data_IF_199208632132
#
_entry.id   IF_199208632132
#
_cell.length_a   1.000
_cell.length_b   1.000
_cell.length_c   1.000
_cell.angle_alpha   90.00
_cell.angle_beta   90.00
_cell.angle_gamma   90.00
#
_symmetry.space_group_name_H-M   'P 1'
#
loop_
_entity.id
_entity.type
_entity.pdbx_description
1 polymer ?
#
# COMPACT_ATOMS: atom_id res chain seq x y z
N UNK A 1 53.03 6.22 -30.03
CA UNK A 1 53.10 6.75 -30.72
C UNK A 1 54.70 7.73 -29.76
N UNK A 2 55.84 7.61 -30.22
CA UNK A 2 56.68 8.99 -29.68
C UNK A 2 56.42 10.25 -30.56
N UNK A 3 56.92 11.51 -29.34
CA UNK A 3 56.33 12.82 -29.70
C UNK A 3 56.50 13.02 -31.19
N UNK A 4 57.97 12.28 -31.62
CA UNK A 4 58.65 12.68 -32.79
C UNK A 4 57.00 12.53 -34.32
N UNK A 5 56.90 11.53 -34.14
CA UNK A 5 56.00 10.80 -35.07
C UNK A 5 54.75 11.64 -35.05
N UNK A 6 53.84 12.53 -33.99
CA UNK A 6 52.89 13.33 -34.09
C UNK A 6 53.19 14.45 -34.80
N UNK A 7 54.22 15.34 -34.56
CA UNK A 7 54.78 16.54 -35.08
C UNK A 7 54.97 16.07 -36.59
N UNK A 8 55.56 15.40 -37.47
CA UNK A 8 55.92 14.90 -38.62
C UNK A 8 54.54 14.60 -39.38
N UNK A 9 53.22 13.70 -38.52
CA UNK A 9 52.48 13.96 -38.85
C UNK A 9 51.23 15.57 -39.11
N UNK A 10 51.37 16.15 -38.03
CA UNK A 10 51.16 17.18 -37.84
C UNK A 10 51.25 18.32 -39.09
N UNK A 11 52.82 17.98 -39.30
CA UNK A 11 53.49 18.92 -40.35
C UNK A 11 53.16 18.59 -41.58
N UNK A 12 52.67 17.15 -41.92
CA UNK A 12 52.51 16.33 -43.11
C UNK A 12 50.45 16.81 -43.49
N UNK A 13 49.96 17.01 -42.77
CA UNK A 13 49.07 16.94 -42.48
C UNK A 13 48.55 18.89 -43.18
N UNK A 14 49.38 20.03 -42.00
CA UNK A 14 49.26 21.16 -43.00
C UNK A 14 49.50 21.39 -44.63
N UNK A 15 50.96 20.43 -44.33
CA UNK A 15 51.23 20.44 -46.01
C UNK A 15 50.14 19.65 -47.64
N UNK A 16 49.70 19.21 -47.09
CA UNK A 16 48.78 18.22 -47.75
C UNK A 16 47.27 19.04 -48.16
N UNK A 17 46.98 19.90 -46.51
CA UNK A 17 45.69 20.78 -46.39
C UNK A 17 45.63 22.45 -47.87
N UNK A 18 46.85 22.49 -47.47
CA UNK A 18 47.69 23.92 -48.23
C UNK A 18 47.53 23.53 -50.01
N UNK A 19 47.85 22.26 -50.15
CA UNK A 19 47.96 21.73 -51.68
C UNK A 19 46.68 20.93 -52.04
N UNK A 20 45.87 21.28 -51.23
CA UNK A 20 43.88 21.01 -52.11
C UNK A 20 44.59 19.36 -52.58
N UNK A 21 45.09 18.59 -52.25
CA UNK A 21 45.37 16.82 -52.85
C UNK A 21 44.73 16.24 -51.85
N UNK A 22 43.30 16.40 -51.25
CA UNK A 22 42.35 15.21 -51.07
C UNK A 22 42.35 13.80 -51.41
N UNK A 23 43.10 13.35 -52.43
CA UNK A 23 43.25 12.26 -52.40
C UNK A 23 44.41 11.50 -51.48
N UNK A 24 45.24 12.28 -51.68
CA UNK A 24 46.54 12.02 -50.64
C UNK A 24 46.19 11.67 -49.00
N UNK A 25 45.16 13.18 -48.74
CA UNK A 25 44.64 13.32 -47.39
C UNK A 25 43.79 12.24 -47.24
N UNK A 26 43.30 11.54 -47.74
CA UNK A 26 42.33 10.29 -47.81
C UNK A 26 42.63 9.32 -47.15
N UNK A 27 43.56 8.90 -48.06
CA UNK A 27 44.73 7.46 -48.13
C UNK A 27 45.57 7.43 -47.16
N UNK A 28 46.02 8.81 -46.17
CA UNK A 28 46.96 8.96 -45.04
C UNK A 28 46.24 8.85 -43.62
N UNK A 29 44.81 9.39 -44.36
CA UNK A 29 43.76 9.24 -42.80
C UNK A 29 43.10 7.76 -42.93
N UNK A 30 42.90 7.19 -44.06
CA UNK A 30 42.90 5.81 -43.99
C UNK A 30 43.74 4.93 -43.39
N UNK A 31 44.91 5.48 -43.56
CA UNK A 31 46.18 4.81 -42.73
C UNK A 31 45.87 4.51 -40.95
N UNK A 32 46.24 5.80 -40.78
CA UNK A 32 46.04 5.75 -39.18
C UNK A 32 45.45 4.65 -38.10
N UNK A 33 45.78 4.15 -37.03
CA UNK A 33 44.90 3.31 -36.41
C UNK A 33 43.61 3.62 -36.31
N UNK A 34 42.53 2.70 -35.28
CA UNK A 34 41.50 3.46 -35.21
C UNK A 34 40.89 4.06 -34.31
N UNK A 35 41.68 3.56 -33.34
CA UNK A 35 41.38 4.73 -32.09
C UNK A 35 42.28 5.83 -32.38
N UNK A 36 43.26 6.12 -33.30
CA UNK A 36 43.49 7.71 -33.24
C UNK A 36 42.81 8.25 -34.05
N UNK A 37 42.04 7.71 -34.99
CA UNK A 37 40.71 8.53 -35.82
C UNK A 37 39.85 8.55 -35.09
N UNK A 38 39.11 8.41 -34.00
CA UNK A 38 37.97 9.11 -33.55
C UNK A 38 38.54 10.06 -32.52
N UNK A 39 39.52 9.76 -32.01
CA UNK A 39 40.36 11.30 -31.54
C UNK A 39 40.92 12.61 -32.40
N UNK A 40 40.97 11.96 -33.14
CA UNK A 40 41.07 13.54 -34.91
C UNK A 40 39.83 13.68 -35.05
N UNK A 41 38.71 13.14 -35.25
CA UNK A 41 37.07 13.22 -36.06
C UNK A 41 36.79 13.96 -34.61
N UNK A 42 36.82 13.75 -33.31
CA UNK A 42 36.60 14.68 -32.22
C UNK A 42 36.91 16.10 -32.41
N UNK A 43 38.16 16.08 -32.74
CA UNK A 43 38.78 17.49 -32.47
C UNK A 43 38.72 18.41 -34.17
N UNK A 44 38.55 17.31 -34.99
CA UNK A 44 37.74 17.68 -36.57
C UNK A 44 36.71 18.42 -36.16
N UNK A 45 35.37 17.79 -35.15
CA UNK A 45 33.95 18.34 -35.08
C UNK A 45 33.94 18.92 -35.46
N UNK A 46 34.16 20.45 -34.88
CA UNK A 46 34.37 22.00 -34.95
C UNK A 46 34.13 22.18 -36.42
N UNK A 47 35.16 21.72 -37.28
CA UNK A 47 34.82 22.84 -38.33
C UNK A 47 34.75 22.22 -39.90
N UNK A 48 34.81 20.87 -40.26
CA UNK A 48 34.32 20.32 -41.42
C UNK A 48 33.68 19.05 -41.77
N UNK A 49 32.17 18.86 -42.27
CA UNK A 49 31.72 17.93 -42.94
C UNK A 49 32.37 17.35 -43.68
N UNK A 50 33.12 17.96 -44.67
CA UNK A 50 34.32 16.95 -45.99
C UNK A 50 35.25 16.58 -45.15
N UNK A 51 35.52 16.60 -43.91
CA UNK A 51 36.95 15.39 -43.25
C UNK A 51 35.49 14.52 -42.48
N UNK A 52 34.74 14.68 -42.26
CA UNK A 52 34.22 13.44 -41.20
C UNK A 52 33.55 12.79 -43.00
N UNK A 53 32.82 13.15 -44.28
CA UNK A 53 32.85 12.20 -44.79
C UNK A 53 34.25 11.53 -45.32
N UNK A 54 35.47 11.84 -45.83
CA UNK A 54 36.17 10.99 -45.63
C UNK A 54 37.10 10.00 -44.76
N UNK A 55 36.88 10.27 -43.02
CA UNK A 55 37.24 9.86 -42.28
C UNK A 55 36.50 8.33 -42.15
N UNK A 56 34.81 8.38 -42.44
CA UNK A 56 34.17 7.58 -42.79
C UNK A 56 34.46 6.22 -43.92
N UNK A 57 35.36 6.85 -44.70
CA UNK A 57 35.52 5.75 -45.85
C UNK A 57 34.73 5.12 -46.53
N UNK A 58 33.49 6.06 -46.87
CA UNK A 58 32.30 5.35 -47.50
C UNK A 58 31.05 4.79 -46.60
N UNK A 59 31.40 4.47 -45.10
CA UNK A 59 30.54 3.80 -44.90
C UNK A 59 29.32 4.53 -44.50
N UNK A 60 27.85 3.91 -45.20
CA UNK A 60 27.01 4.71 -44.41
C UNK A 60 26.77 4.90 -43.72
N UNK A 61 26.02 5.08 -42.45
CA UNK A 61 25.73 6.03 -41.85
C UNK A 61 24.52 4.97 -41.12
N UNK A 62 25.56 4.38 -39.69
CA UNK A 62 24.86 3.04 -39.03
C UNK A 62 24.09 4.07 -37.90
N UNK A 63 22.68 4.02 -37.52
CA UNK A 63 22.35 4.02 -36.33
C UNK A 63 22.38 2.46 -35.83
N UNK A 64 23.24 3.16 -34.94
CA UNK A 64 23.43 1.84 -33.87
C UNK A 64 22.94 1.83 -32.60
N UNK A 65 21.86 1.59 -31.88
CA UNK A 65 21.19 2.02 -30.86
C UNK A 65 21.83 1.42 -29.38
N UNK A 66 23.03 2.29 -29.21
CA UNK A 66 24.04 2.38 -27.75
C UNK A 66 22.85 2.37 -26.93
N UNK A 67 22.89 1.37 -25.94
CA UNK A 67 22.31 1.60 -24.68
C UNK A 67 23.31 2.14 -23.98
N UNK A 68 23.19 2.95 -23.39
CA UNK A 68 24.01 3.39 -22.41
C UNK A 68 23.44 2.97 -20.90
N UNK A 69 24.02 2.48 -20.24
CA UNK A 69 23.17 2.35 -18.39
C UNK A 69 22.95 3.82 -18.12
N UNK A 70 22.49 3.79 -17.26
CA UNK A 70 21.64 4.83 -16.43
C UNK A 70 22.92 5.02 -15.79
N UNK A 71 22.94 6.29 -15.18
CA UNK A 71 24.34 6.54 -14.28
C UNK A 71 23.38 5.29 -13.05
N UNK A 72 24.41 5.22 -11.96
CA UNK A 72 24.04 4.81 -10.69
C UNK A 72 22.89 4.78 -9.70
N UNK A 73 23.35 6.13 -9.76
CA UNK A 73 21.83 7.30 -8.81
C UNK A 73 20.51 7.12 -9.71
N UNK A 74 20.44 7.19 -10.82
CA UNK A 74 19.24 7.02 -11.39
C UNK A 74 18.71 5.87 -11.09
N UNK A 75 19.84 4.52 -11.46
CA UNK A 75 19.46 2.88 -11.40
C UNK A 75 19.02 2.35 -10.02
N UNK A 76 19.98 2.93 -8.97
CA UNK A 76 19.04 2.98 -7.53
C UNK A 76 17.63 3.81 -7.07
N UNK A 77 17.67 5.01 -7.88
CA UNK A 77 16.38 5.42 -7.83
C UNK A 77 15.48 5.05 -7.94
N UNK A 78 15.21 4.36 -9.37
CA UNK A 78 14.32 3.16 -10.13
C UNK A 78 14.58 2.16 -9.47
N UNK A 79 15.39 1.63 -8.79
CA UNK A 79 15.27 0.09 -7.92
C UNK A 79 14.23 0.39 -6.85
N UNK A 80 14.53 1.39 -5.98
CA UNK A 80 14.24 1.82 -5.17
C UNK A 80 12.66 2.26 -5.03
N UNK A 81 12.30 3.13 -6.13
CA UNK A 81 10.51 3.65 -6.26
C UNK A 81 10.09 2.09 -6.73
N UNK A 82 10.48 1.38 -7.71
CA UNK A 82 10.17 0.09 -8.25
C UNK A 82 9.72 -0.97 -6.87
N UNK A 83 10.75 -0.99 -5.78
CA UNK A 83 10.56 -1.70 -4.65
C UNK A 83 9.85 -0.95 -3.72
N UNK A 84 9.68 -0.25 -3.39
CA UNK A 84 8.76 0.41 -2.45
C UNK A 84 7.16 0.50 -3.14
N UNK A 85 7.19 0.45 -4.03
CA UNK A 85 5.69 0.61 -4.75
C UNK A 85 5.13 -0.79 -4.87
N UNK A 86 5.92 -2.06 -5.00
CA UNK A 86 5.61 -3.15 -5.17
C UNK A 86 5.79 -3.78 -3.76
N UNK A 87 6.73 -3.39 -3.25
CA UNK A 87 6.99 -4.38 -1.45
C UNK A 87 5.91 -3.36 -0.46
N UNK A 88 6.52 -2.21 -0.12
CA UNK A 88 5.55 -1.43 0.76
C UNK A 88 4.41 -0.82 0.62
N UNK A 89 4.33 -0.52 -0.43
CA UNK A 89 3.00 -0.06 -0.94
C UNK A 89 1.32 -1.11 -1.71
N UNK A 90 0.53 -1.39 -0.28
CA UNK A 90 -0.64 -2.38 -0.44
C UNK A 90 -1.45 -1.45 -0.56
N UNK A 91 -2.68 -2.06 -1.92
CA UNK A 91 -4.10 -1.76 -1.80
C UNK A 91 -4.40 -2.62 -1.88
N UNK A 92 -6.11 -2.18 -1.17
CA UNK A 92 -6.91 -3.49 -1.37
C UNK A 92 -8.46 -2.69 -1.32
N UNK A 93 -9.26 -3.09 -2.94
CA UNK A 93 -10.36 -2.11 -2.55
C UNK A 93 -11.72 -2.74 -2.29
N UNK A 94 -12.67 -2.05 -2.63
CA UNK A 94 -14.43 -1.71 -1.89
C UNK A 94 -15.01 -3.44 -1.41
N UNK A 95 -14.99 -3.41 -3.94
CA UNK A 95 -15.84 -4.72 -3.46
C UNK A 95 -14.74 -6.23 -3.83
N UNK A 96 -15.29 -6.57 -2.66
CA UNK A 96 -14.41 -7.78 -2.86
C UNK A 96 -15.28 -9.11 -3.34
N UNK A 97 -14.30 -9.82 -3.50
CA UNK A 97 -14.18 -11.18 -4.62
C UNK A 97 -15.78 -12.17 -3.23
N UNK A 98 -16.94 -12.53 -4.21
CA UNK A 98 -17.75 -13.03 -3.19
C UNK A 98 -17.22 -14.45 -2.83
N UNK A 99 -17.61 -14.94 -1.38
CA UNK A 99 -17.34 -16.52 -1.66
C UNK A 99 -17.59 -17.48 -2.22
N UNK A 100 -16.36 -18.31 -2.24
CA UNK A 100 -16.38 -19.07 -3.97
C UNK A 100 -15.88 -20.30 -3.23
N UNK A 101 -16.18 -21.63 -3.99
CA UNK A 101 -15.68 -23.26 -3.90
C UNK A 101 -14.37 -23.50 -3.81
N UNK A 102 -13.44 -22.84 -5.04
CA UNK A 102 -12.48 -23.09 -5.16
C UNK A 102 -11.85 -21.52 -5.56
N UNK A 103 -10.89 -21.30 -5.27
CA UNK A 103 -9.94 -20.03 -5.19
C UNK A 103 -8.94 -19.81 -6.73
N UNK A 104 -8.51 -18.97 -7.31
CA UNK A 104 -7.39 -19.21 -8.26
C UNK A 104 -5.58 -19.23 -7.57
N UNK A 105 -5.33 -19.66 -8.57
CA UNK A 105 -3.84 -20.08 -7.81
C UNK A 105 -2.85 -18.85 -8.04
N UNK A 106 -2.92 -17.99 -7.10
CA UNK A 106 -2.33 -16.70 -6.71
C UNK A 106 -1.99 -15.87 -8.35
N UNK A 107 -1.40 -14.68 -7.99
CA UNK A 107 -0.66 -14.31 -8.72
C UNK A 107 1.15 -14.06 -8.96
N UNK A 108 1.48 -13.49 -10.16
CA UNK A 108 3.43 -13.39 -9.47
C UNK A 108 4.03 -13.27 -8.15
N UNK A 109 3.24 -12.12 -7.33
CA UNK A 109 3.64 -11.80 -6.19
C UNK A 109 3.16 -12.86 -5.38
N UNK A 110 3.77 -13.50 -4.64
CA UNK A 110 3.45 -15.44 -3.56
C UNK A 110 2.47 -14.08 -2.42
N UNK A 111 2.76 -12.61 -1.81
CA UNK A 111 2.45 -11.91 -1.09
C UNK A 111 1.27 -11.11 -1.44
N UNK A 112 0.94 -11.01 -2.87
CA UNK A 112 -0.40 -9.95 -3.17
C UNK A 112 -1.67 -11.02 -3.01
N UNK A 113 -2.74 -10.24 -2.34
CA UNK A 113 -3.80 -10.87 -2.20
C UNK A 113 -4.74 -10.33 -3.57
N UNK A 114 -4.30 -9.66 -4.50
CA UNK A 114 -5.23 -9.12 -5.48
C UNK A 114 -6.26 -7.78 -5.15
N UNK A 115 -6.54 -6.71 -6.23
CA UNK A 115 -7.56 -6.18 -5.59
C UNK A 115 -8.35 -5.64 -4.90
N UNK A 116 -9.37 -7.27 -5.29
CA UNK A 116 -10.67 -7.62 -4.52
C UNK A 116 -10.62 -8.70 -3.24
N UNK A 117 -9.12 -8.83 -3.11
CA UNK A 117 -8.76 -10.22 -2.49
C UNK A 117 -8.61 -11.67 -2.99
N UNK A 118 -9.21 -11.58 -4.51
CA UNK A 118 -9.30 -13.13 -4.77
C UNK A 118 -8.11 -13.85 -5.07
N UNK A 119 -6.87 -13.09 -4.65
CA UNK A 119 -5.81 -14.52 -4.40
C UNK A 119 -5.63 -15.09 -2.78
N UNK A 120 -6.70 -14.61 -2.16
CA UNK A 120 -6.25 -14.71 -0.83
C UNK A 120 -5.91 -15.83 -0.52
N UNK A 121 -6.80 -16.81 -0.38
CA UNK A 121 -6.75 -18.68 -0.50
C UNK A 121 -5.02 -19.07 -0.54
N UNK A 122 -4.59 -18.71 -1.77
CA UNK A 122 -3.50 -18.88 -2.34
C UNK A 122 -1.92 -18.03 -1.19
N UNK A 123 -2.28 -17.03 -1.04
CA UNK A 123 -1.48 -16.13 -0.39
C UNK A 123 -1.17 -16.84 1.41
N UNK A 124 -2.46 -17.07 1.52
CA UNK A 124 -2.54 -17.66 2.99
C UNK A 124 -1.84 -19.29 2.77
N UNK A 125 -2.43 -20.00 1.78
CA UNK A 125 -1.70 -21.28 2.01
C UNK A 125 -0.47 -21.43 1.40
N UNK A 126 0.20 -20.45 0.67
CA UNK A 126 1.87 -20.55 0.48
C UNK A 126 2.35 -19.72 1.45
N UNK A 127 1.97 -18.76 2.60
CA UNK A 127 2.94 -18.75 3.60
C UNK A 127 2.33 -18.54 4.90
N UNK A 128 0.93 -19.36 5.31
CA UNK A 128 0.43 -20.13 6.73
C UNK A 128 1.34 -20.55 7.34
N UNK A 129 2.87 -21.06 7.18
CA UNK A 129 3.75 -21.36 7.72
C UNK A 129 4.87 -20.22 8.09
N UNK A 130 4.55 -19.11 7.25
CA UNK A 130 5.70 -18.09 7.35
C UNK A 130 5.70 -17.05 8.19
N UNK A 131 6.91 -16.63 9.25
CA UNK A 131 6.64 -16.31 10.43
C UNK A 131 6.91 -14.79 10.39
N UNK A 132 6.26 -14.12 10.97
CA UNK A 132 5.40 -12.61 10.77
C UNK A 132 5.21 -12.06 12.58
N UNK A 133 5.51 -10.57 12.50
CA UNK A 133 5.50 -9.80 13.58
C UNK A 133 4.62 -9.28 13.64
N UNK A 134 3.76 -9.47 14.74
CA UNK A 134 2.35 -8.82 14.85
C UNK A 134 2.14 -8.32 16.19
N UNK A 135 1.02 -7.55 16.82
CA UNK A 135 0.75 -7.70 18.08
C UNK A 135 -0.99 -8.50 17.87
N UNK A 136 -0.25 -9.50 19.08
CA UNK A 136 -1.93 -10.07 19.55
C UNK A 136 -2.87 -9.57 20.16
N UNK A 137 -4.32 -10.05 19.74
CA UNK A 137 -5.32 -9.51 19.37
C UNK A 137 -5.67 -8.91 21.13
N UNK A 138 -5.22 -10.22 21.96
CA UNK A 138 -5.63 -10.33 23.84
C UNK A 138 -4.86 -8.97 24.06
N UNK A 139 -4.46 -8.15 23.53
CA UNK A 139 -3.60 -7.00 24.11
C UNK A 139 -4.41 -6.03 23.55
N UNK A 140 -5.47 -6.09 23.03
CA UNK A 140 -6.87 -5.26 22.67
C UNK A 140 -8.02 -5.28 23.28
N UNK A 141 -8.90 -4.29 23.63
CA UNK A 141 -8.92 -2.43 23.64
C UNK A 141 -7.59 -1.90 24.46
N UNK A 142 -6.70 -1.39 23.65
CA UNK A 142 -5.34 -0.67 24.48
C UNK A 142 -5.78 -0.23 25.83
N UNK A 143 -5.43 -0.84 26.61
CA UNK A 143 -4.96 0.50 27.63
C UNK A 143 -4.26 1.29 27.81
N UNK A 144 -2.82 0.17 27.71
CA UNK A 144 -1.47 0.89 27.94
C UNK A 144 -0.47 0.71 26.30
N UNK A 145 -0.64 2.29 25.33
CA UNK A 145 -0.33 1.71 24.59
C UNK A 145 1.56 1.50 24.21
N UNK A 146 2.22 2.04 25.77
CA UNK A 146 3.47 2.32 25.43
C UNK A 146 4.13 0.40 25.76
N UNK A 147 3.12 -0.10 25.90
CA UNK A 147 3.31 -1.47 26.60
C UNK A 147 3.05 -2.68 25.89
N UNK A 148 2.53 -2.26 24.45
CA UNK A 148 2.10 -3.12 23.45
C UNK A 148 3.51 -3.94 22.72
N UNK A 149 3.37 -5.08 23.10
CA UNK A 149 4.18 -6.00 22.38
C UNK A 149 4.07 -6.77 21.05
N UNK A 150 5.17 -6.50 20.33
CA UNK A 150 4.73 -7.59 19.15
C UNK A 150 5.17 -8.74 19.48
N UNK A 151 5.22 -10.10 19.07
CA UNK A 151 5.08 -11.40 19.05
C UNK A 151 5.46 -11.76 17.67
N UNK A 152 6.58 -12.66 17.49
CA UNK A 152 6.65 -13.80 16.48
C UNK A 152 5.89 -15.04 16.48
N UNK A 153 4.97 -15.16 15.08
CA UNK A 153 4.26 -16.44 14.59
C UNK A 153 3.89 -16.78 13.40
N UNK A 154 3.62 -18.07 13.16
CA UNK A 154 3.16 -18.05 11.77
C UNK A 154 1.87 -17.32 11.14
N UNK A 155 1.96 -17.06 10.18
CA UNK A 155 1.11 -16.45 9.42
C UNK A 155 -0.36 -17.13 10.03
N UNK A 156 -0.52 -18.05 9.91
CA UNK A 156 -1.73 -18.88 9.85
C UNK A 156 -1.97 -19.08 11.51
N UNK A 157 -1.47 -18.99 12.37
CA UNK A 157 -1.58 -18.42 13.62
C UNK A 157 -2.30 -16.80 14.35
N UNK A 158 -1.77 -16.24 13.30
CA UNK A 158 -1.51 -14.33 13.69
C UNK A 158 -2.93 -14.40 13.06
N UNK A 159 -2.86 -15.05 11.61
CA UNK A 159 -4.60 -14.66 10.78
C UNK A 159 -5.48 -15.45 11.70
N UNK A 160 -5.49 -16.25 12.17
CA UNK A 160 -6.68 -16.87 13.21
C UNK A 160 -6.98 -16.58 14.72
N UNK A 161 -5.97 -15.76 15.37
CA UNK A 161 -5.91 -14.90 16.18
C UNK A 161 -6.55 -14.04 16.28
N UNK A 162 -6.72 -12.82 15.17
CA UNK A 162 -7.36 -12.17 14.86
C UNK A 162 -9.07 -12.05 14.11
N UNK A 163 -9.16 -13.03 13.14
CA UNK A 163 -10.03 -13.27 13.02
C UNK A 163 -11.37 -13.90 14.48
N UNK A 164 -10.59 -14.63 14.85
CA UNK A 164 -11.72 -14.93 16.27
C UNK A 164 -11.79 -13.70 17.33
N UNK A 165 -10.69 -12.66 17.56
CA UNK A 165 -10.83 -11.50 17.99
C UNK A 165 -12.24 -10.50 17.25
N UNK A 166 -12.11 -10.45 16.12
CA UNK A 166 -12.99 -9.67 15.20
C UNK A 166 -14.44 -10.50 14.91
N UNK A 167 -14.80 -11.73 15.30
CA UNK A 167 -15.86 -12.60 15.67
C UNK A 167 -16.42 -13.25 14.54
N UNK A 168 -15.26 -13.41 14.07
CA UNK A 168 -15.96 -13.85 12.10
C UNK A 168 -15.32 -15.76 12.05
N UNK A 169 -14.23 -16.14 12.77
CA UNK A 169 -14.24 -17.60 12.66
C UNK A 169 -12.91 -17.77 13.66
N UNK A 170 -13.03 -18.87 14.04
CA UNK A 170 -11.95 -19.48 15.33
C UNK A 170 -10.51 -19.82 14.55
N UNK A 171 -10.73 -20.95 13.33
CA UNK A 171 -9.65 -21.18 12.12
C UNK A 171 -10.08 -20.91 11.18
N UNK A 172 -8.94 -20.70 10.09
CA UNK A 172 -9.23 -20.68 8.63
C UNK A 172 -7.88 -21.75 8.00
N UNK A 173 -8.48 -22.26 7.17
CA UNK A 173 -7.70 -23.11 6.44
C UNK A 173 -7.51 -23.09 5.15
N UNK A 174 -6.39 -23.35 4.28
CA UNK A 174 -6.55 -23.52 3.25
C UNK A 174 -5.80 -24.85 2.08
N UNK A 175 -6.48 -25.07 1.18
CA UNK A 175 -5.75 -26.37 0.71
C UNK A 175 -5.42 -26.07 -1.10
N UNK A 176 -4.53 -26.28 -1.21
CA UNK A 176 -4.16 -26.38 -2.74
C UNK A 176 -4.56 -27.41 -3.35
N UNK A 177 -5.81 -27.56 -4.00
CA UNK A 177 -6.62 -29.03 -4.52
C UNK A 177 -5.79 -28.87 -6.44
N UNK A 178 -4.58 -28.45 -6.89
CA UNK A 178 -3.78 -28.66 -7.44
C UNK A 178 -4.41 -27.50 -8.88
N UNK A 179 -4.39 -28.25 -10.12
CA UNK A 179 -5.74 -27.96 -11.20
C UNK A 179 -7.07 -26.69 -10.95
N UNK A 180 -7.54 -27.56 -9.98
CA UNK A 180 -8.95 -26.61 -9.55
C UNK A 180 -8.55 -25.46 -9.11
N UNK A 181 -7.33 -25.55 -7.84
CA UNK A 181 -7.08 -24.00 -7.51
C UNK A 181 -6.78 -24.01 -5.78
N UNK A 182 -7.76 -23.43 -4.82
CA UNK A 182 -7.33 -23.02 -3.57
C UNK A 182 -8.57 -23.59 -2.73
N UNK A 183 -9.03 -24.20 -2.26
CA UNK A 183 -10.30 -24.71 -1.19
C UNK A 183 -9.99 -23.63 0.15
N UNK A 184 -10.73 -23.12 0.54
CA UNK A 184 -10.69 -22.03 1.90
C UNK A 184 -12.01 -22.80 2.96
N UNK A 185 -11.66 -23.28 3.94
CA UNK A 185 -12.51 -23.78 4.96
C UNK A 185 -12.05 -23.19 6.21
N UNK A 186 -12.98 -23.01 7.25
CA UNK A 186 -13.43 -22.32 8.10
C UNK A 186 -14.11 -23.04 9.69
N UNK A 187 -13.64 -22.46 11.02
CA UNK A 187 -14.43 -23.16 11.99
C UNK A 187 -14.92 -22.10 12.41
N UNK A 188 -16.44 -21.74 12.94
CA UNK A 188 -17.02 -20.37 13.39
C UNK A 188 -16.98 -20.91 15.04
N UNK A 189 -17.41 -19.90 15.69
CA UNK A 189 -17.74 -19.36 16.81
C UNK A 189 -18.59 -20.74 17.49
N UNK A 190 -19.75 -21.29 16.34
CA UNK A 190 -21.04 -21.80 16.67
C UNK A 190 -20.35 -23.50 16.33
N UNK A 191 -19.88 -23.64 15.73
CA UNK A 191 -19.54 -25.24 15.10
C UNK A 191 -17.77 -25.52 14.97
N UNK A 192 -17.51 -26.58 15.83
CA UNK A 192 -16.12 -26.79 15.79
C UNK A 192 -15.76 -27.54 14.10
N UNK A 193 -16.95 -27.89 13.44
CA UNK A 193 -16.34 -28.44 12.24
C UNK A 193 -16.24 -27.64 11.35
N UNK A 194 -15.22 -27.96 10.25
CA UNK A 194 -14.54 -27.08 9.19
C UNK A 194 -15.74 -27.16 8.05
N UNK A 195 -16.03 -25.88 7.52
CA UNK A 195 -17.06 -25.54 6.54
C UNK A 195 -16.44 -24.52 5.35
N UNK A 196 -17.32 -25.20 4.26
CA UNK A 196 -16.35 -24.29 3.11
C UNK A 196 -16.85 -22.82 3.09
N UNK A 197 -16.00 -21.92 2.69
CA UNK A 197 -16.34 -20.34 2.89
C UNK A 197 -17.81 -20.31 2.04
N UNK A 198 -18.55 -21.02 1.35
CA UNK A 198 -19.56 -20.73 0.95
C UNK A 198 -20.57 -21.04 1.46
N UNK A 199 -20.33 -21.72 2.66
CA UNK A 199 -21.28 -21.71 3.26
C UNK A 199 -21.79 -20.86 4.82
N UNK A 200 -20.41 -20.10 4.79
CA UNK A 200 -20.22 -19.12 6.18
C UNK A 200 -20.44 -17.94 5.36
N UNK A 201 -21.12 -17.13 6.35
CA UNK A 201 -21.31 -15.75 5.90
C UNK A 201 -20.52 -14.70 5.18
N UNK A 202 -20.95 -14.01 4.20
CA UNK A 202 -20.03 -13.24 3.23
C UNK A 202 -19.19 -12.41 4.50
N UNK A 203 -18.99 -11.89 6.14
CA UNK A 203 -18.01 -11.31 6.43
C UNK A 203 -16.66 -11.53 6.31
N UNK A 204 -16.83 -13.26 6.31
CA UNK A 204 -15.12 -13.76 6.44
C UNK A 204 -14.49 -13.24 4.86
N UNK A 205 -14.99 -13.52 3.72
CA UNK A 205 -14.63 -13.11 2.36
C UNK A 205 -14.12 -11.68 2.68
N UNK A 206 -14.77 -10.60 3.16
CA UNK A 206 -14.45 -9.38 3.07
C UNK A 206 -13.36 -8.75 4.04
N UNK A 207 -13.14 -9.65 5.40
CA UNK A 207 -12.16 -9.42 6.07
C UNK A 207 -10.77 -10.45 6.19
N UNK A 208 -11.25 -11.29 5.44
CA UNK A 208 -9.59 -12.39 5.90
C UNK A 208 -8.77 -11.60 4.83
N UNK A 209 -8.84 -10.87 3.74
CA UNK A 209 -7.97 -10.57 2.72
C UNK A 209 -7.48 -9.14 3.02
N UNK A 210 -7.69 -8.01 4.30
CA UNK A 210 -7.22 -7.34 5.05
C UNK A 210 -6.57 -7.78 6.27
N UNK A 211 -7.06 -8.78 6.67
CA UNK A 211 -6.00 -9.71 7.67
C UNK A 211 -4.53 -10.37 7.34
N UNK A 212 -4.98 -10.68 6.38
CA UNK A 212 -4.03 -11.44 5.92
C UNK A 212 -2.86 -10.51 5.10
N UNK A 213 -3.33 -9.82 4.55
CA UNK A 213 -2.44 -8.35 3.67
C UNK A 213 -1.51 -7.72 4.71
N UNK A 214 -2.30 -7.15 5.46
CA UNK A 214 -1.78 -6.42 6.65
C UNK A 214 -0.76 -7.14 7.44
N UNK A 215 -1.22 -8.70 7.62
CA UNK A 215 -0.07 -9.45 8.87
C UNK A 215 1.14 -9.85 8.04
N UNK A 216 0.98 -10.23 6.47
CA UNK A 216 2.18 -10.22 5.39
C UNK A 216 3.34 -9.31 5.48
N UNK A 217 2.32 -7.95 5.12
CA UNK A 217 3.01 -6.20 5.13
C UNK A 217 4.00 -6.05 6.14
N UNK A 218 5.59 -5.34 5.79
CA UNK A 218 6.59 -5.63 6.44
C UNK A 218 6.23 -4.00 7.43
N UNK A 219 7.49 -4.37 8.38
CA UNK A 219 6.99 -2.71 9.07
C UNK A 219 7.81 -1.68 8.08
N UNK A 220 7.28 -0.72 8.43
CA UNK A 220 6.73 0.44 7.13
C UNK A 220 6.44 0.35 5.68
N UNK A 221 5.45 0.01 6.15
CA UNK A 221 4.30 -0.41 4.63
C UNK A 221 3.37 0.98 4.98
N UNK A 222 2.92 0.72 4.01
CA UNK A 222 1.56 1.60 3.79
C UNK A 222 0.35 0.64 3.15
N UNK A 223 -0.65 0.35 3.72
CA UNK A 223 -1.69 -0.62 3.81
C UNK A 223 -2.75 0.82 3.54
N UNK A 224 -3.89 0.62 2.00
CA UNK A 224 -4.41 1.46 1.92
C UNK A 224 -5.93 0.39 1.35
N UNK A 225 -7.08 0.94 2.24
CA UNK A 225 -8.52 -0.17 2.41
C UNK A 225 -9.35 1.38 1.83
N UNK A 226 -9.90 0.89 0.87
CA UNK A 226 -11.05 1.51 0.40
C UNK A 226 -12.50 0.38 1.12
N UNK A 227 -13.30 1.43 2.03
CA UNK A 227 -14.59 0.91 2.61
C UNK A 227 -14.52 -0.72 3.12
N UNK A 228 -13.35 -0.74 4.11
CA UNK A 228 -13.31 -1.97 4.76
C UNK A 228 -14.58 -2.77 5.18
N UNK A 229 -15.00 -2.17 6.07
CA UNK A 229 -16.48 -2.08 6.46
C UNK A 229 -17.41 -3.01 6.07
N UNK A 230 -17.57 -2.54 4.44
CA UNK A 230 -18.94 -2.83 3.50
C UNK A 230 -18.85 -4.11 3.81
N UNK A 231 -20.32 -4.82 3.93
CA UNK A 231 -21.16 -6.06 4.20
C UNK A 231 -20.58 -6.84 5.71
N UNK A 232 -19.95 -6.20 6.21
CA UNK A 232 -19.77 -6.45 7.90
C UNK A 232 -20.75 -6.16 8.83
N UNK A 233 -21.18 -6.83 9.79
CA UNK A 233 -21.49 -6.56 10.81
C UNK A 233 -21.12 -5.37 11.70
N UNK A 234 -21.63 -4.42 12.35
CA UNK A 234 -21.48 -3.04 12.85
C UNK A 234 -20.53 -3.56 14.08
N UNK A 235 -20.52 -4.53 14.85
CA UNK A 235 -19.47 -5.54 15.56
C UNK A 235 -18.11 -5.74 15.18
N UNK A 236 -18.14 -5.88 14.10
CA UNK A 236 -17.05 -6.08 13.22
C UNK A 236 -16.07 -5.07 12.39
N UNK A 237 -17.15 -3.98 12.49
CA UNK A 237 -16.39 -2.81 12.08
C UNK A 237 -15.60 -1.97 13.17
N UNK A 238 -16.13 -1.92 14.42
CA UNK A 238 -15.92 -1.31 15.16
C UNK A 238 -14.14 -2.08 15.39
N UNK A 239 -14.42 -3.68 15.69
CA UNK A 239 -13.30 -4.36 15.91
C UNK A 239 -11.81 -4.19 14.98
N UNK A 240 -12.60 -3.94 13.67
CA UNK A 240 -11.45 -3.36 12.65
C UNK A 240 -10.44 -2.42 13.18
N UNK A 241 -11.61 -1.14 14.03
CA UNK A 241 -10.41 -0.04 14.49
C UNK A 241 -9.50 -0.66 15.36
N UNK A 242 -9.44 -1.46 16.05
CA UNK A 242 -8.97 -2.12 16.78
C UNK A 242 -7.70 -2.94 16.37
N UNK A 243 -7.88 -3.22 14.94
CA UNK A 243 -7.25 -4.51 14.57
C UNK A 243 -5.95 -2.92 13.43
N UNK A 244 -6.63 -2.23 13.09
CA UNK A 244 -5.61 -1.13 12.62
C UNK A 244 -5.17 -0.60 13.48
N UNK A 245 -5.40 -0.02 14.13
CA UNK A 245 -4.51 0.66 15.90
C UNK A 245 -3.08 -0.72 16.10
N UNK A 246 -3.32 -1.77 16.01
CA UNK A 246 -1.99 -2.55 16.16
C UNK A 246 -1.51 -2.89 14.96
N UNK A 247 -1.55 -2.66 14.05
CA UNK A 247 -0.66 -2.36 12.74
C UNK A 247 0.13 -1.09 12.64
N UNK A 248 -0.76 -0.06 13.48
CA UNK A 248 0.25 1.27 13.30
C UNK A 248 1.36 1.08 14.16
N UNK A 249 0.88 0.22 15.86
CA UNK A 249 1.90 -0.02 16.66
C UNK A 249 2.93 -0.86 16.33
N UNK A 250 2.88 -1.37 15.38
CA UNK A 250 3.46 -2.71 14.84
C UNK A 250 4.36 -1.80 13.90
N UNK A 251 3.80 -0.47 13.50
CA UNK A 251 5.01 0.59 12.42
C UNK A 251 4.33 0.61 11.18
N UNK A 252 3.48 0.42 11.04
CA UNK A 252 2.80 0.01 9.36
C UNK A 252 1.90 1.46 9.45
N UNK A 253 1.94 1.82 8.66
CA UNK A 253 0.69 2.92 8.17
C UNK A 253 -0.38 2.21 7.13
N UNK A 254 -1.46 3.18 7.97
CA UNK A 254 -2.75 2.58 7.54
C UNK A 254 -3.63 3.96 6.71
N UNK A 255 -4.15 3.58 5.32
CA UNK A 255 -5.26 4.97 5.05
C UNK A 255 -6.02 4.07 4.56
N UNK A 256 -7.65 4.67 5.15
CA UNK A 256 -8.64 4.18 5.41
C UNK A 256 -9.85 4.90 4.63
N UNK A 257 -9.99 4.76 3.83
CA UNK A 257 -11.59 5.10 3.24
C UNK A 257 -12.54 4.47 3.68
N UNK A 258 -13.63 5.36 4.87
CA UNK A 258 -14.56 4.97 5.15
C UNK A 258 -16.06 5.83 5.75
N UNK A 259 -17.04 4.88 5.60
CA UNK A 259 -18.11 5.77 5.72
C UNK A 259 -18.95 5.05 7.17
N UNK A 260 -18.19 4.00 7.76
CA UNK A 260 -18.25 3.31 9.00
C UNK A 260 -18.65 4.33 10.27
N UNK A 261 -19.57 5.12 10.87
CA UNK A 261 -19.71 5.63 12.07
C UNK A 261 -19.35 4.92 13.23
N UNK A 262 -19.15 3.31 12.84
CA UNK A 262 -18.95 2.23 14.32
C UNK A 262 -17.06 2.23 14.51
N UNK A 263 -16.55 2.45 12.96
CA UNK A 263 -15.14 2.20 13.07
C UNK A 263 -14.31 4.00 13.65
N UNK A 264 -15.04 4.70 13.33
CA UNK A 264 -15.03 6.38 13.67
C UNK A 264 -15.39 6.73 15.51
N UNK A 265 -16.22 5.72 15.66
CA UNK A 265 -17.03 5.58 17.45
C UNK A 265 -15.43 4.82 17.74
N UNK A 266 -15.22 4.18 17.18
CA UNK A 266 -14.29 2.72 18.24
C UNK A 266 -13.08 3.49 18.58
N UNK A 267 -12.25 4.87 17.19
CA UNK A 267 -11.09 5.30 17.07
C UNK A 267 -11.15 6.31 18.59
N UNK A 268 -12.18 7.18 18.60
CA UNK A 268 -12.66 8.06 19.69
C UNK A 268 -12.44 7.33 20.85
N UNK A 269 -13.27 6.38 21.09
CA UNK A 269 -13.35 5.08 22.45
C UNK A 269 -12.19 4.71 22.49
N UNK A 270 -10.95 4.27 21.81
CA UNK A 270 -9.54 3.84 22.20
C UNK A 270 -9.11 5.49 22.80
N UNK A 271 -9.21 6.13 21.84
CA UNK A 271 -8.54 7.70 22.41
C UNK A 271 -8.57 7.40 23.61
N UNK A 272 -9.93 7.61 24.33
CA UNK A 272 -10.70 7.97 25.58
C UNK A 272 -9.80 7.24 26.37
N UNK A 273 -9.74 6.44 26.59
CA UNK A 273 -9.52 4.60 27.42
C UNK A 273 -7.95 4.25 27.17
N UNK A 274 -7.16 4.97 26.44
CA UNK A 274 -5.73 4.85 26.53
C UNK A 274 -4.81 6.02 27.09
N UNK A 275 -3.76 5.32 27.83
CA UNK A 275 -3.09 5.85 28.55
C UNK A 275 -2.15 7.04 27.51
N UNK A 276 -2.27 8.11 28.24
CA UNK A 276 -1.90 9.46 27.57
C UNK A 276 -1.87 9.83 26.17
N UNK A 277 -1.45 10.16 25.00
CA UNK A 277 -1.74 10.90 23.88
C UNK A 277 -1.52 10.07 22.94
N UNK A 278 -0.90 9.05 22.70
CA UNK A 278 -0.44 8.21 21.94
C UNK A 278 -1.36 8.06 20.86
N UNK A 279 -2.31 6.98 21.42
CA UNK A 279 -3.89 6.95 20.12
C UNK A 279 -4.22 8.02 19.51
N UNK A 280 -4.59 9.13 20.60
CA UNK A 280 -5.00 10.34 19.46
C UNK A 280 -4.10 10.62 18.67
N UNK A 281 -2.68 11.00 19.04
CA UNK A 281 -1.56 11.12 17.93
C UNK A 281 -1.34 10.51 17.06
N UNK A 282 -1.52 9.44 17.13
CA UNK A 282 -1.16 8.26 15.51
C UNK A 282 -2.81 8.53 14.87
N UNK A 283 -3.99 9.00 15.18
CA UNK A 283 -4.98 9.22 14.58
C UNK A 283 -5.29 10.77 13.43
N UNK A 284 -5.22 10.24 12.24
CA UNK A 284 -5.78 11.55 11.35
C UNK A 284 -6.76 11.08 10.59
N UNK A 285 -8.01 12.05 11.01
CA UNK A 285 -9.05 11.71 10.25
C UNK A 285 -9.34 13.25 9.24
N UNK A 286 -9.99 13.10 8.08
CA UNK A 286 -10.36 13.80 6.82
C UNK A 286 -11.88 13.55 6.78
N UNK A 287 -12.25 14.51 6.88
CA UNK A 287 -13.64 14.58 6.30
C UNK A 287 -13.32 15.09 5.17
N UNK A 288 -14.39 14.75 4.12
CA UNK A 288 -14.26 14.94 2.55
C UNK A 288 -15.91 15.54 2.31
N UNK A 289 -15.92 16.99 2.18
CA UNK A 289 -17.15 17.53 1.44
C UNK A 289 -17.17 18.05 -0.03
N UNK A 290 -18.55 18.33 -0.48
CA UNK A 290 -18.76 18.00 -1.86
C UNK A 290 -18.81 19.74 -1.71
N UNK A 291 -18.27 20.66 -2.48
CA UNK A 291 -18.57 22.45 -2.62
C UNK A 291 -18.55 22.01 -3.97
N UNK A 292 -19.63 21.87 -4.41
CA UNK A 292 -19.97 22.15 -5.78
C UNK A 292 -19.62 21.56 -6.81
N UNK A 293 -18.35 21.27 -7.48
CA UNK A 293 -17.66 20.37 -8.63
C UNK A 293 -16.26 19.70 -7.58
N UNK A 294 -16.10 20.57 -6.73
CA UNK A 294 -14.51 20.63 -6.18
C UNK A 294 -14.97 19.56 -4.87
N UNK A 295 -13.69 19.02 -4.27
CA UNK A 295 -13.85 18.17 -3.32
C UNK A 295 -12.90 19.16 -2.06
N UNK A 296 -13.64 19.44 -1.06
CA UNK A 296 -13.08 20.14 0.42
C UNK A 296 -12.28 18.91 1.32
N UNK A 297 -11.44 18.91 2.21
CA UNK A 297 -10.64 18.00 2.84
C UNK A 297 -10.63 18.83 4.57
N UNK A 298 -11.83 18.81 4.94
CA UNK A 298 -11.62 19.26 6.64
C UNK A 298 -11.05 18.09 7.86
N UNK A 299 -9.84 18.16 8.14
CA UNK A 299 -8.97 17.65 9.42
C UNK A 299 -9.96 17.64 10.42
N UNK A 300 -10.46 16.53 10.89
CA UNK A 300 -10.90 16.64 12.24
C UNK A 300 -10.12 16.25 13.42
N UNK A 301 -10.04 16.63 14.02
CA UNK A 301 -9.15 16.21 15.44
C UNK A 301 -9.95 15.52 16.22
N UNK A 302 -9.01 14.19 16.75
CA UNK A 302 -9.82 13.08 18.04
C UNK A 302 -8.92 13.71 18.93
N UNK A 303 -9.23 14.51 20.38
CA UNK A 303 -8.64 14.89 21.23
C UNK A 303 -8.27 13.25 22.29
N UNK A 304 -7.55 13.44 23.00
CA UNK A 304 -6.85 12.30 24.35
C UNK A 304 -8.53 12.47 24.48
N UNK A 305 -9.70 12.99 24.70
CA UNK A 305 -10.70 12.56 25.35
C UNK A 305 -11.86 11.54 24.86
N UNK A 306 -11.37 11.54 23.36
CA UNK A 306 -12.32 11.09 22.03
C UNK A 306 -12.83 11.92 21.82
N UNK A 307 -13.28 13.16 22.33
CA UNK A 307 -14.00 14.46 21.58
C UNK A 307 -13.40 14.45 20.78
N UNK A 308 -14.06 15.41 19.54
CA UNK A 308 -13.91 16.42 18.14
C UNK A 308 -14.46 17.48 18.71
N UNK A 309 -13.72 18.60 18.43
CA UNK A 309 -13.67 19.74 19.11
C UNK A 309 -14.66 20.51 17.52
N UNK A 310 -14.43 19.92 16.41
CA UNK A 310 -14.55 20.50 15.11
C UNK A 310 -15.56 19.93 14.26
N UNK A 311 -16.67 19.02 14.42
CA UNK A 311 -17.34 18.20 13.96
C UNK A 311 -17.65 18.70 12.98
N UNK A 312 -18.04 17.70 11.18
CA UNK A 312 -18.39 18.14 10.50
C UNK A 312 -19.91 18.03 10.21
N UNK A 313 -20.68 19.04 9.56
CA UNK A 313 -22.45 18.80 9.46
C UNK A 313 -22.60 17.54 8.60
N UNK A 314 -23.54 16.73 9.13
CA UNK A 314 -23.66 15.89 8.15
C UNK A 314 -23.24 14.51 8.46
N UNK A 315 -21.86 14.18 9.36
CA UNK A 315 -21.00 13.39 9.40
C UNK A 315 -21.84 12.23 10.48
N UNK A 316 -22.60 12.84 11.87
CA UNK A 316 -23.45 12.01 12.98
C UNK A 316 -24.05 12.94 13.07
N UNK A 317 -24.55 13.98 12.40
CA UNK A 317 -25.79 14.77 12.97
C UNK A 317 -27.13 14.38 13.59
N UNK A 318 -27.84 13.27 12.11
CA UNK A 318 -28.54 12.60 12.67
C UNK A 318 -29.03 11.85 13.57
N UNK A 319 -28.09 10.83 13.99
CA UNK A 319 -27.53 9.45 15.17
C UNK A 319 -27.46 10.05 16.49
N UNK A 320 -26.68 11.11 16.59
CA UNK A 320 -26.69 11.50 18.07
C UNK A 320 -27.69 12.60 18.39
N UNK A 321 -27.99 13.56 17.46
CA UNK A 321 -29.60 14.24 18.09
C UNK A 321 -30.29 13.26 18.07
N UNK A 322 -30.76 12.42 17.28
CA UNK A 322 -31.83 10.96 17.54
C UNK A 322 -31.59 10.67 18.61
N UNK A 323 -30.21 10.16 19.69
CA UNK A 323 -30.10 9.57 20.70
C UNK A 323 -30.45 10.66 21.99
N UNK A 324 -29.81 12.00 21.80
CA UNK A 324 -30.48 13.24 22.73
C UNK A 324 -31.99 13.09 22.53
N UNK A 325 -32.86 13.55 21.69
CA UNK A 325 -33.67 13.69 21.72
C UNK A 325 -34.47 12.92 21.96
N UNK A 326 -34.01 11.11 22.50
CA UNK A 326 -35.06 9.90 22.79
C UNK A 326 -34.89 10.10 24.56
N UNK A 327 -33.18 10.43 25.20
CA UNK A 327 -33.01 10.61 26.18
C UNK A 327 -34.08 11.94 26.83
N UNK A 328 -34.18 13.05 25.73
CA UNK A 328 -35.11 13.79 26.45
C UNK A 328 -36.71 13.49 26.72
N UNK A 329 -37.23 12.97 25.52
CA UNK A 329 -37.93 12.47 25.67
C UNK A 329 -38.75 11.50 26.72
N UNK A 330 -37.71 10.13 27.07
CA UNK A 330 -37.36 9.49 28.37
C UNK A 330 -38.14 10.11 29.76
N UNK A 331 -37.02 11.48 29.94
CA UNK A 331 -37.12 12.44 30.98
C UNK A 331 -38.66 12.74 31.06
N UNK A 332 -39.07 13.48 29.74
CA UNK A 332 -40.00 13.78 30.06
C UNK A 332 -41.48 12.79 30.31
N UNK A 333 -41.13 11.91 29.24
CA UNK A 333 -41.97 10.56 30.00
C UNK A 333 -42.20 10.24 31.80
N UNK A 334 -40.65 10.41 32.11
CA UNK A 334 -40.55 10.02 33.26
C UNK A 334 -41.29 11.17 34.39
N UNK A 335 -40.78 12.31 33.93
CA UNK A 335 -41.54 13.56 34.66
C UNK A 335 -43.17 13.54 34.89
N UNK A 336 -44.01 13.42 33.72
CA UNK A 336 -45.42 13.12 33.54
C UNK A 336 -45.88 12.15 34.03
N UNK A 337 -44.84 10.98 34.03
CA UNK A 337 -45.42 9.23 34.93
C UNK A 337 -45.62 10.03 36.36
N UNK A 338 -44.78 10.54 37.07
CA UNK A 338 -44.49 10.83 38.90
C UNK A 338 -45.95 12.07 39.00
N UNK A 339 -46.40 13.11 38.03
CA UNK A 339 -46.92 13.87 37.88
C UNK A 339 -48.27 13.49 37.96
N UNK A 340 -48.70 12.14 37.04
CA UNK A 340 -49.86 11.49 37.39
C UNK A 340 -49.76 10.60 38.21
N UNK A 341 -48.97 10.56 38.96
CA UNK A 341 -49.43 9.14 40.05
C UNK A 341 -49.39 10.24 41.63
N UNK A 342 -48.83 11.37 41.22
CA UNK A 342 -49.65 11.92 42.50
C UNK A 342 -51.07 12.38 42.60
N UNK A 343 -51.40 12.77 41.52
CA UNK A 343 -52.73 13.19 41.03
C UNK A 343 -53.87 11.91 41.73
N UNK A 344 -53.31 10.66 41.40
CA UNK A 344 -54.25 9.49 41.94
C UNK A 344 -54.54 9.39 43.15
N UNK A 345 -53.38 9.83 43.94
CA UNK A 345 -53.38 9.23 45.27
C UNK A 345 -53.97 10.55 46.19
N UNK A 346 -54.60 11.69 45.73
CA UNK A 346 -55.33 12.98 46.19
C UNK A 346 -56.87 12.74 45.78
#
# INVERSE_FOLDING_TARGET
>A
MTSFQKTRALERLNLLSQKRDYGSLRDFLASIPVGLRKILALKFAEKDEEIKGMLRGGRQKRMEISNFPASEHISFASDYVSSFFTENLKYLGPLRDEPKAIYPTGSSDPKDVGFKGEYTAAVLDNNKNTLVQYIPSVQFPVAQANQLKTTESELGHAVGDWLEYLGIAKKVESEDKGKLGHELTIATNSSAQLHDLTHVGVGVSQALPIVVLSLLAEKGSTLIFEQPELHLHPRVQSRLADFFMSLIFAGKQCVVETHSEYLISRLRLLSAKADGSLVSDNIGIFFVEKHGVQSAYRKVEVTQSGAINNWPSGFFDEAEQNASELIEAQILMAHSKVKNAGRKND
#
